data_IF_475161111605
#
_entry.id   IF_475161111605
#
_cell.length_a   1.000
_cell.length_b   1.000
_cell.length_c   1.000
_cell.angle_alpha   90.00
_cell.angle_beta   90.00
_cell.angle_gamma   90.00
#
_symmetry.space_group_name_H-M   'P 1'
#
loop_
_entity.id
_entity.type
_entity.pdbx_description
1 polymer ?
#
# COMPACT_ATOMS: atom_id res chain seq x y z
N UNK A 1 -18.58 -29.71 13.69
CA UNK A 1 -16.74 -29.52 13.43
C UNK A 1 -15.82 -29.42 12.40
N UNK A 2 -16.73 -30.08 11.29
CA UNK A 2 -15.82 -30.26 10.07
C UNK A 2 -15.48 -28.78 9.28
N UNK A 3 -16.82 -28.37 9.09
CA UNK A 3 -17.11 -27.32 8.54
C UNK A 3 -15.56 -25.88 9.68
N UNK A 4 -16.05 -25.99 10.78
CA UNK A 4 -14.87 -25.05 11.52
C UNK A 4 -13.80 -25.19 10.51
N UNK A 5 -12.67 -26.37 10.96
CA UNK A 5 -11.67 -26.88 10.55
C UNK A 5 -11.26 -26.88 9.10
N UNK A 6 -12.26 -26.54 8.29
CA UNK A 6 -12.32 -26.19 6.72
C UNK A 6 -11.85 -24.59 6.57
N UNK A 7 -12.53 -23.59 7.44
CA UNK A 7 -12.67 -22.55 7.30
C UNK A 7 -11.28 -22.10 8.00
N UNK A 8 -10.90 -22.46 8.84
CA UNK A 8 -9.36 -22.69 9.79
C UNK A 8 -8.38 -23.01 8.99
N UNK A 9 -8.28 -23.93 8.27
CA UNK A 9 -7.48 -24.16 7.12
C UNK A 9 -7.45 -23.22 5.75
N UNK A 10 -8.39 -22.70 5.31
CA UNK A 10 -8.62 -21.90 4.26
C UNK A 10 -7.57 -20.56 4.54
N UNK A 11 -8.30 -20.01 5.74
CA UNK A 11 -7.74 -18.51 6.46
C UNK A 11 -6.53 -19.01 6.79
N UNK A 12 -5.70 -20.06 7.27
CA UNK A 12 -4.38 -20.53 6.90
C UNK A 12 -3.78 -20.38 6.12
N UNK A 13 -4.39 -20.98 4.91
CA UNK A 13 -3.63 -20.89 3.17
C UNK A 13 -3.64 -19.30 2.93
N UNK A 14 -5.03 -19.16 2.94
CA UNK A 14 -4.44 -17.46 2.31
C UNK A 14 -3.58 -16.70 3.34
N UNK A 15 -4.06 -17.04 4.26
CA UNK A 15 -2.41 -15.63 5.32
C UNK A 15 -0.80 -16.12 4.42
N UNK A 16 -0.57 -17.98 4.29
CA UNK A 16 0.47 -18.03 4.14
C UNK A 16 0.86 -17.35 2.52
N UNK A 17 -0.52 -16.89 1.53
CA UNK A 17 -0.51 -16.67 0.29
C UNK A 17 0.14 -15.20 0.26
N UNK A 18 0.14 -14.46 0.96
CA UNK A 18 0.81 -12.69 1.36
C UNK A 18 2.22 -13.13 0.75
N UNK A 19 2.87 -12.87 -0.63
CA UNK A 19 3.91 -12.64 -0.89
C UNK A 19 4.55 -11.17 -0.54
N UNK A 20 4.74 -11.07 1.00
CA UNK A 20 5.84 -9.61 0.85
C UNK A 20 6.62 -9.12 0.04
N UNK A 21 7.49 -10.42 -0.74
CA UNK A 21 8.28 -9.86 -1.47
C UNK A 21 8.11 -9.09 -2.89
N UNK A 22 6.69 -8.98 -2.71
CA UNK A 22 5.98 -8.58 -4.45
C UNK A 22 5.89 -6.90 -4.52
N UNK A 23 5.85 -6.45 -3.35
CA UNK A 23 5.83 -5.36 -3.34
C UNK A 23 7.33 -4.19 -3.58
N UNK A 24 7.92 -4.97 -2.55
CA UNK A 24 9.69 -5.23 -2.72
C UNK A 24 10.31 -4.87 -3.99
N UNK A 25 9.91 -6.08 -4.94
CA UNK A 25 10.48 -5.98 -6.52
C UNK A 25 9.69 -5.32 -7.35
N UNK A 26 8.80 -4.43 -7.22
CA UNK A 26 8.11 -3.54 -8.25
C UNK A 26 8.93 -2.64 -9.36
N UNK A 27 9.31 -2.85 -10.57
CA UNK A 27 10.32 -1.77 -10.68
C UNK A 27 9.46 -0.84 -11.23
N UNK A 28 10.24 0.54 -11.71
CA UNK A 28 9.60 1.79 -12.02
C UNK A 28 8.45 1.84 -12.64
N UNK A 29 8.32 0.96 -13.62
CA UNK A 29 7.25 0.99 -14.57
C UNK A 29 6.31 0.47 -14.24
N UNK A 30 6.28 -0.59 -13.56
CA UNK A 30 5.04 -1.20 -13.06
C UNK A 30 4.27 -0.34 -12.27
N UNK A 31 5.37 0.20 -11.18
CA UNK A 31 5.09 1.17 -10.08
C UNK A 31 4.57 2.53 -10.59
N UNK A 32 4.49 3.21 -11.95
CA UNK A 32 4.43 3.99 -12.17
C UNK A 32 2.79 3.77 -12.75
N UNK A 33 2.38 2.59 -13.69
CA UNK A 33 1.33 2.43 -13.92
C UNK A 33 0.30 1.91 -13.17
N UNK A 34 1.04 1.34 -11.97
CA UNK A 34 -0.05 1.06 -10.77
C UNK A 34 -0.66 2.77 -10.38
N UNK A 35 0.36 3.56 -10.14
CA UNK A 35 -0.22 4.53 -9.28
C UNK A 35 -0.91 5.41 -10.25
N UNK A 36 -0.70 5.37 -11.75
CA UNK A 36 -2.01 5.82 -13.01
C UNK A 36 -3.17 5.60 -12.84
N UNK A 37 -2.95 4.20 -12.36
CA UNK A 37 -4.62 3.56 -12.06
C UNK A 37 -5.25 3.82 -11.05
N UNK A 38 -4.40 3.88 -10.06
CA UNK A 38 -5.32 3.96 -8.45
C UNK A 38 -5.13 5.60 -8.33
N UNK A 39 -4.19 6.22 -8.69
CA UNK A 39 -4.90 8.17 -8.53
C UNK A 39 -6.39 8.60 -8.67
N UNK A 40 -6.74 8.20 -8.94
CA UNK A 40 -8.21 8.67 -9.37
C UNK A 40 -9.02 8.10 -8.48
N UNK A 41 -8.80 6.85 -7.90
CA UNK A 41 -9.44 6.68 -6.45
C UNK A 41 -8.79 7.39 -5.34
N UNK A 42 -7.28 7.08 -5.51
CA UNK A 42 -6.72 7.54 -4.03
C UNK A 42 -6.40 9.19 -3.74
N UNK A 43 -6.03 9.74 -4.66
CA UNK A 43 -6.06 11.56 -4.50
C UNK A 43 -7.29 12.33 -5.12
N UNK A 44 -8.32 11.55 -6.02
CA UNK A 44 -9.14 12.55 -6.44
C UNK A 44 -10.48 12.01 -6.11
N UNK A 45 -10.75 11.23 -5.16
CA UNK A 45 -12.28 10.53 -4.81
C UNK A 45 -12.66 9.71 -5.54
N UNK A 46 -12.37 9.64 -7.03
CA UNK A 46 -12.93 9.06 -8.13
C UNK A 46 -13.24 7.51 -7.38
N UNK A 47 -14.25 6.69 -8.00
CA UNK A 47 -14.74 5.18 -8.07
C UNK A 47 -13.59 4.40 -7.74
N UNK A 48 -13.77 3.57 -6.53
CA UNK A 48 -12.58 2.86 -6.26
C UNK A 48 -12.46 1.35 -6.66
N UNK A 49 -11.48 1.10 -6.49
CA UNK A 49 -11.64 -0.83 -6.99
C UNK A 49 -11.32 -1.55 -6.03
N UNK A 50 -11.35 -2.65 -5.76
CA UNK A 50 -10.86 -3.42 -4.23
C UNK A 50 -9.94 -2.91 -3.76
N UNK A 51 -8.60 -2.18 -4.37
CA UNK A 51 -7.40 -2.30 -4.53
C UNK A 51 -7.41 -0.80 -3.77
N UNK A 52 -8.42 -0.02 -4.17
CA UNK A 52 -8.01 1.42 -4.13
C UNK A 52 -9.09 1.46 -2.49
N UNK A 53 -9.72 0.49 -2.45
CA UNK A 53 -10.95 1.05 -1.09
C UNK A 53 -9.45 0.41 -0.43
N UNK A 54 -8.97 -0.80 0.14
CA UNK A 54 -7.57 -1.30 0.94
C UNK A 54 -6.96 -0.30 0.84
N UNK A 55 -6.32 0.36 0.10
CA UNK A 55 -5.19 1.28 0.36
C UNK A 55 -5.34 2.47 1.01
N UNK A 56 -7.09 3.10 0.44
CA UNK A 56 -7.27 4.38 1.39
C UNK A 56 -7.33 3.97 2.94
N UNK A 57 -8.08 2.86 3.10
CA UNK A 57 -8.17 2.68 4.56
C UNK A 57 -6.57 2.43 5.34
N UNK A 58 -5.80 1.77 4.61
CA UNK A 58 -4.46 1.84 5.60
C UNK A 58 -3.50 2.86 5.41
N UNK A 59 -3.61 3.70 4.19
CA UNK A 59 -3.04 5.21 3.68
C UNK A 59 -2.73 5.85 5.09
N UNK A 60 -3.80 6.37 5.99
CA UNK A 60 -4.14 6.64 7.23
C UNK A 60 -2.68 6.33 8.35
N UNK A 61 -3.00 4.93 8.39
CA UNK A 61 -1.89 4.47 9.17
C UNK A 61 -0.92 4.25 8.99
N UNK A 62 -0.57 4.06 7.52
CA UNK A 62 1.04 3.77 6.99
C UNK A 62 1.91 5.44 7.13
N UNK A 63 1.06 6.10 6.85
CA UNK A 63 1.33 7.68 6.88
C UNK A 63 2.00 8.70 8.32
N UNK A 64 1.09 7.96 8.86
CA UNK A 64 1.29 8.29 10.63
C UNK A 64 3.16 8.07 10.47
N UNK A 65 3.10 6.17 10.05
CA UNK A 65 4.77 6.29 10.46
C UNK A 65 5.95 6.72 9.56
N UNK A 66 5.26 7.22 8.20
CA UNK A 66 6.01 7.52 6.88
C UNK A 66 4.90 8.58 6.36
N UNK A 67 6.43 9.67 5.91
CA UNK A 67 5.42 10.60 5.54
C UNK A 67 6.90 11.85 4.55
N UNK A 68 6.87 13.05 3.93
CA UNK A 68 7.41 13.78 2.98
C UNK A 68 8.77 13.77 3.91
N UNK A 69 9.32 13.14 5.38
CA UNK A 69 10.25 13.97 5.97
C UNK A 69 10.93 12.77 6.17
N UNK A 70 10.50 11.43 5.51
CA UNK A 70 10.84 9.84 5.91
C UNK A 70 9.82 9.33 6.63
N UNK A 71 10.50 8.25 7.21
CA UNK A 71 9.94 7.02 7.83
C UNK A 71 10.26 6.89 9.78
N UNK A 72 9.61 6.68 10.80
CA UNK A 72 9.65 6.15 11.88
C UNK A 72 10.46 4.88 11.78
N UNK A 73 11.70 4.98 12.21
CA UNK A 73 13.11 3.79 13.05
C UNK A 73 12.16 2.38 13.28
N UNK A 74 11.24 2.74 13.83
CA UNK A 74 10.17 1.36 14.05
C UNK A 74 9.29 0.61 12.58
N UNK A 75 9.68 1.75 11.76
CA UNK A 75 8.59 1.43 10.27
C UNK A 75 9.56 -0.25 9.91
N UNK A 76 9.14 -1.24 9.42
CA UNK A 76 9.90 -2.26 8.59
C UNK A 76 10.76 -1.72 7.46
N UNK A 77 11.65 -2.41 6.98
CA UNK A 77 12.93 -1.92 5.94
C UNK A 77 12.16 -1.57 4.47
N UNK A 78 11.14 -2.79 4.48
CA UNK A 78 10.28 -3.48 3.07
C UNK A 78 9.29 -1.94 2.80
N UNK A 79 8.70 -1.46 3.78
CA UNK A 79 7.56 -0.26 3.28
C UNK A 79 8.55 1.10 3.66
N UNK A 80 9.78 1.53 4.16
CA UNK A 80 10.89 2.33 3.86
C UNK A 80 11.16 2.31 2.63
N UNK A 81 11.77 1.40 1.77
CA UNK A 81 12.30 1.23 0.66
C UNK A 81 11.12 1.08 -0.55
N UNK A 82 9.77 0.99 0.06
CA UNK A 82 8.74 1.16 -1.23
C UNK A 82 8.20 2.55 -0.76
N UNK A 83 7.96 3.21 -0.26
CA UNK A 83 7.66 4.44 -0.12
C UNK A 83 8.93 5.74 -0.59
N UNK A 84 10.36 5.04 -0.65
CA UNK A 84 11.11 5.91 -1.20
C UNK A 84 11.18 5.75 -2.89
N UNK A 85 10.52 4.74 -3.22
CA UNK A 85 10.53 4.12 -4.40
C UNK A 85 9.32 5.20 -5.04
N UNK A 86 8.42 4.97 -4.36
CA UNK A 86 6.75 6.12 -4.54
C UNK A 86 7.23 7.32 -5.00
N UNK A 87 8.54 8.25 -4.00
CA UNK A 87 8.59 9.34 -3.75
C UNK A 87 9.49 9.66 -5.32
N UNK A 88 10.47 8.81 -5.35
CA UNK A 88 11.22 8.91 -6.54
C UNK A 88 9.89 8.62 -8.18
N UNK A 89 9.63 7.39 -8.55
CA UNK A 89 9.01 7.69 -9.57
C UNK A 89 7.88 8.31 -9.62
N UNK A 90 6.91 9.11 -8.58
CA UNK A 90 5.77 10.09 -8.56
C UNK A 90 5.71 11.06 -7.21
N UNK A 91 6.78 11.62 -7.37
CA UNK A 91 6.37 12.77 -6.41
C UNK A 91 5.30 13.64 -5.96
N UNK A 92 4.69 13.93 -7.04
CA UNK A 92 3.78 14.80 -7.12
C UNK A 92 2.29 13.97 -6.40
N UNK A 93 2.30 13.00 -7.23
CA UNK A 93 1.39 12.00 -6.43
C UNK A 93 1.54 11.60 -4.58
N UNK A 94 2.51 11.23 -4.94
CA UNK A 94 3.26 11.19 -3.50
C UNK A 94 2.91 12.58 -2.47
N UNK A 95 3.17 13.42 -3.01
CA UNK A 95 2.46 14.93 -1.88
C UNK A 95 1.06 15.18 -1.86
N UNK A 96 0.65 15.01 -2.66
CA UNK A 96 -0.66 14.68 -3.03
C UNK A 96 -1.69 13.45 -1.60
N UNK A 97 -0.91 12.14 -2.05
CA UNK A 97 -1.48 11.77 -1.02
C UNK A 97 -1.12 11.82 0.77
N UNK A 98 0.14 12.36 0.74
CA UNK A 98 0.94 13.04 1.84
C UNK A 98 -0.33 13.91 3.04
N UNK A 99 -0.75 15.12 1.81
CA UNK A 99 -1.35 16.08 2.19
C UNK A 99 -2.75 15.86 2.38
N UNK A 100 -2.94 14.65 1.81
CA UNK A 100 -4.61 14.00 2.23
C UNK A 100 -4.77 13.55 3.19
N UNK A 101 -3.80 12.55 3.80
CA UNK A 101 -3.78 11.52 4.00
C UNK A 101 -3.49 11.36 5.75
N UNK A 102 -2.05 12.38 5.40
CA UNK A 102 -1.17 12.67 6.84
C UNK A 102 -1.72 13.07 8.04
N UNK A 103 -2.80 13.22 8.79
CA UNK A 103 -3.49 14.15 9.71
C UNK A 103 -4.11 13.38 10.83
#
# INVERSE_FOLDING_TARGET
MKIQLIVFLALLGVALSFDHNAIANINPVQLKALIDRQKGCIIYDGPCDAMGKMMKNHLPIMLRNCNIYGCSPATPQPIVEFFNKIQSVAPQEWQAVVQKYAH
#
